data_IF_677452182500
#
_entry.id   IF_677452182500
#
_cell.length_a   1.000
_cell.length_b   1.000
_cell.length_c   1.000
_cell.angle_alpha   90.00
_cell.angle_beta   90.00
_cell.angle_gamma   90.00
#
_symmetry.space_group_name_H-M   'P 1'
#
loop_
_entity.id
_entity.type
_entity.pdbx_description
1 polymer ?
#
# COMPACT_ATOMS: atom_id res chain seq x y z
N UNK A 1 14.70 -4.62 -9.94
CA UNK A 1 13.08 -5.78 -10.04
C UNK A 1 12.21 -6.54 -8.96
N UNK A 2 13.00 -7.28 -8.77
CA UNK A 2 13.02 -8.40 -7.57
C UNK A 2 12.36 -7.54 -6.00
N UNK A 3 13.06 -6.62 -5.90
CA UNK A 3 12.55 -5.93 -4.27
C UNK A 3 10.79 -5.48 -4.34
N UNK A 4 10.79 -5.04 -5.90
CA UNK A 4 9.23 -4.69 -6.07
C UNK A 4 8.30 -5.59 -5.92
N UNK A 5 8.86 -6.92 -6.46
CA UNK A 5 7.58 -7.74 -6.30
C UNK A 5 7.78 -8.78 -4.93
N UNK A 6 8.84 -8.21 -4.24
CA UNK A 6 8.21 -9.18 -3.19
C UNK A 6 7.66 -7.82 -1.63
N UNK A 7 7.43 -6.56 -2.27
CA UNK A 7 6.42 -5.69 -1.77
C UNK A 7 5.00 -5.76 -2.38
N UNK A 8 5.07 -5.88 -3.02
CA UNK A 8 3.56 -5.88 -3.96
C UNK A 8 3.11 -7.06 -3.55
N UNK A 9 3.62 -8.51 -3.58
CA UNK A 9 2.83 -9.79 -2.98
C UNK A 9 2.23 -9.24 -1.67
N UNK A 10 2.49 -8.82 -0.63
CA UNK A 10 2.49 -8.58 0.64
C UNK A 10 1.17 -7.31 1.01
N UNK A 11 1.84 -6.93 0.03
CA UNK A 11 0.66 -5.48 0.13
C UNK A 11 -0.54 -6.05 -0.68
N UNK A 12 -0.80 -6.73 -1.78
CA UNK A 12 -1.61 -7.54 -2.01
C UNK A 12 -3.10 -8.01 -1.06
N UNK A 13 -2.42 -8.98 -0.25
CA UNK A 13 -3.13 -9.45 0.78
C UNK A 13 -3.56 -9.21 2.09
N UNK A 14 -2.81 -7.59 2.34
CA UNK A 14 -2.95 -6.72 3.34
C UNK A 14 -3.78 -5.65 2.38
N UNK A 15 -4.29 -5.28 2.00
CA UNK A 15 -4.93 -4.62 0.89
C UNK A 15 -6.72 -5.48 0.25
N UNK A 16 -6.96 -6.60 0.18
CA UNK A 16 -7.61 -7.64 0.66
C UNK A 16 -8.64 -7.60 2.07
N UNK A 17 -7.67 -7.59 3.15
CA UNK A 17 -7.77 -7.81 3.98
C UNK A 17 -8.60 -6.20 4.63
N UNK A 18 -7.48 -5.26 4.79
CA UNK A 18 -8.67 -4.06 4.92
C UNK A 18 -9.86 -3.54 3.92
N UNK A 19 -9.78 -4.00 2.70
CA UNK A 19 -10.72 -3.79 2.32
C UNK A 19 -12.08 -4.46 2.44
N UNK A 20 -12.24 -6.19 3.26
CA UNK A 20 -13.12 -6.65 3.70
C UNK A 20 -13.43 -6.03 5.22
N UNK A 21 -12.73 -5.34 5.74
CA UNK A 21 -13.06 -4.76 7.00
C UNK A 21 -13.85 -3.55 6.46
N UNK A 22 -13.46 -2.72 5.76
CA UNK A 22 -13.73 -1.25 5.54
C UNK A 22 -15.07 -1.36 5.13
N UNK A 23 -15.34 -2.62 3.84
CA UNK A 23 -16.79 -2.76 3.46
C UNK A 23 -17.71 -3.65 4.27
N UNK A 24 -17.26 -4.22 5.48
CA UNK A 24 -18.06 -4.68 6.36
C UNK A 24 -18.50 -3.49 7.31
N UNK A 25 -17.76 -2.55 7.61
CA UNK A 25 -17.80 -1.46 8.68
C UNK A 25 -18.67 -0.34 8.01
N UNK A 26 -18.24 0.16 6.89
CA UNK A 26 -18.72 1.32 5.49
C UNK A 26 -19.98 0.40 4.98
N UNK A 27 -20.67 0.16 4.78
CA UNK A 27 -21.78 -0.02 3.58
C UNK A 27 -21.70 1.23 2.75
N UNK A 28 -21.34 0.18 1.15
CA UNK A 28 -20.96 0.85 0.05
C UNK A 28 -22.56 1.25 -0.65
N UNK A 29 -23.78 0.92 -0.07
CA UNK A 29 -24.84 1.01 -0.79
C UNK A 29 -25.54 2.39 0.34
N UNK A 30 -24.92 2.81 1.22
CA UNK A 30 -25.06 3.73 2.27
C UNK A 30 -24.17 5.30 1.96
N UNK A 31 -23.60 4.86 0.94
CA UNK A 31 -22.65 6.20 0.80
C UNK A 31 -23.55 6.42 -0.49
N UNK A 32 -24.47 7.84 0.11
CA UNK A 32 -24.81 8.45 -0.93
C UNK A 32 -24.55 10.01 -0.77
N UNK A 33 -24.09 10.79 -2.03
CA UNK A 33 -23.42 12.18 -2.10
C UNK A 33 -24.28 12.95 -2.95
N UNK A 34 -24.45 13.90 -2.12
CA UNK A 34 -25.11 14.83 -3.00
C UNK A 34 -26.61 14.18 -3.98
N UNK A 35 -27.38 13.70 -2.74
CA UNK A 35 -28.33 13.03 -3.39
C UNK A 35 -28.28 11.86 -4.66
N UNK A 36 -27.24 11.53 -5.02
CA UNK A 36 -26.85 10.56 -5.67
C UNK A 36 -26.15 9.44 -4.99
N UNK A 37 -26.28 8.53 -5.58
CA UNK A 37 -25.23 7.36 -5.08
C UNK A 37 -24.15 7.63 -5.45
N UNK A 38 -23.15 7.36 -4.85
CA UNK A 38 -21.68 7.82 -5.44
C UNK A 38 -21.30 6.72 -6.13
N UNK A 39 -21.58 5.46 -6.08
CA UNK A 39 -21.57 4.43 -6.75
C UNK A 39 -22.65 3.88 -7.66
N UNK A 40 -22.98 3.64 -9.38
CA UNK A 40 -24.24 3.75 -9.65
C UNK A 40 -23.84 1.95 -9.59
N UNK A 41 -22.79 1.34 -9.23
CA UNK A 41 -22.91 -0.17 -9.39
C UNK A 41 -21.82 -0.62 -8.16
N UNK A 42 -22.45 -1.65 -7.17
CA UNK A 42 -21.61 -2.29 -5.96
C UNK A 42 -20.01 -2.63 -6.57
N UNK A 43 -20.37 -3.22 -7.89
CA UNK A 43 -19.06 -3.54 -8.43
C UNK A 43 -17.95 -2.42 -8.36
N UNK A 44 -18.43 -1.55 -8.76
CA UNK A 44 -17.55 -0.37 -8.74
C UNK A 44 -16.94 0.28 -6.95
N UNK A 45 -17.47 0.32 -6.72
CA UNK A 45 -17.36 0.80 -5.11
C UNK A 45 -16.00 -0.55 -4.27
N UNK A 46 -16.32 -1.60 -4.69
CA UNK A 46 -15.81 -3.14 -4.50
C UNK A 46 -14.10 -2.97 -4.83
N UNK A 47 -13.97 -2.45 -6.08
CA UNK A 47 -12.99 -2.01 -7.13
C UNK A 47 -11.79 -1.21 -6.63
N UNK A 48 -12.61 -0.07 -6.52
CA UNK A 48 -12.42 1.24 -6.08
C UNK A 48 -11.42 1.68 -4.28
N UNK A 49 -12.22 0.16 -3.48
CA UNK A 49 -11.53 0.27 -2.40
C UNK A 49 -10.31 -0.38 -2.12
N UNK A 50 -10.12 -1.79 -3.02
CA UNK A 50 -9.23 -2.36 -3.42
C UNK A 50 -8.22 -1.87 -3.75
N UNK A 51 -8.40 -1.05 -5.08
CA UNK A 51 -7.30 -0.07 -5.62
C UNK A 51 -6.64 0.64 -4.71
N UNK A 52 -7.22 1.44 -3.79
CA UNK A 52 -7.11 2.39 -3.01
C UNK A 52 -6.08 1.75 -1.81
N UNK A 53 -6.92 0.65 -1.47
CA UNK A 53 -6.50 -0.24 -0.30
C UNK A 53 -4.44 -0.47 -0.31
N UNK A 54 -4.82 -1.09 -1.78
CA UNK A 54 -3.47 -1.53 -2.33
C UNK A 54 -2.57 -0.35 -2.79
N UNK A 55 -2.71 0.28 -3.44
CA UNK A 55 -1.96 1.72 -3.49
C UNK A 55 -1.40 2.23 -1.94
N UNK A 56 -2.31 2.02 -1.05
CA UNK A 56 -1.44 2.48 0.34
C UNK A 56 -0.40 1.48 1.12
N UNK A 57 -0.92 0.19 0.86
CA UNK A 57 0.05 -1.13 1.17
C UNK A 57 1.49 -0.91 -0.08
N UNK A 58 1.28 -0.34 -0.44
CA UNK A 58 2.09 -0.06 -1.78
C UNK A 58 2.94 0.90 -1.24
N UNK A 59 2.51 1.73 -1.11
CA UNK A 59 3.33 3.40 -0.93
C UNK A 59 4.22 3.10 0.77
N UNK A 60 3.53 2.34 1.52
CA UNK A 60 3.97 2.27 2.54
C UNK A 60 5.00 1.40 3.14
N UNK A 61 4.84 0.48 2.21
CA UNK A 61 5.97 -0.75 1.99
C UNK A 61 7.77 0.14 1.22
N UNK A 62 7.50 0.52 -0.06
CA UNK A 62 7.69 1.31 -0.79
C UNK A 62 8.57 2.64 0.45
N UNK A 63 8.02 2.87 0.97
CA UNK A 63 8.74 4.17 1.68
C UNK A 63 9.63 3.34 2.60
N UNK A 64 8.98 2.43 3.35
CA UNK A 64 9.70 1.34 4.26
C UNK A 64 10.98 1.00 3.68
N UNK A 65 11.25 0.44 2.50
CA UNK A 65 12.09 0.07 1.86
C UNK A 65 12.56 1.19 1.10
N UNK A 66 12.54 3.00 0.90
CA UNK A 66 13.40 3.76 0.78
C UNK A 66 14.35 3.72 1.71
N UNK A 67 13.30 4.00 3.15
CA UNK A 67 14.08 4.42 4.04
C UNK A 67 15.33 3.37 4.15
N UNK A 68 14.89 2.44 4.22
CA UNK A 68 15.66 0.97 4.83
C UNK A 68 17.11 1.03 3.56
N UNK A 69 16.89 1.71 2.14
CA UNK A 69 18.00 1.71 0.87
C UNK A 69 19.00 3.07 1.22
N UNK A 70 17.87 4.19 1.87
CA UNK A 70 19.05 5.58 1.83
C UNK A 70 19.91 4.70 3.37
N UNK A 71 19.45 4.18 4.52
CA UNK A 71 20.24 3.38 5.69
C UNK A 71 21.46 2.54 4.95
N UNK A 72 21.21 1.93 4.27
CA UNK A 72 21.84 0.89 3.60
C UNK A 72 23.09 1.18 2.44
N UNK A 73 22.87 2.31 1.90
CA UNK A 73 23.77 3.14 1.49
C UNK A 73 24.82 3.90 1.87
N UNK A 74 24.41 4.73 3.49
CA UNK A 74 24.70 5.24 4.05
C UNK A 74 25.89 4.46 4.99
N UNK A 75 25.20 3.17 5.49
CA UNK A 75 26.58 2.14 6.01
C UNK A 75 27.53 1.70 5.47
N UNK A 76 27.04 1.65 3.76
CA UNK A 76 28.22 1.09 2.86
C UNK A 76 29.47 2.39 2.48
N UNK A 77 28.55 3.45 2.54
CA UNK A 77 29.53 4.61 2.62
C UNK A 77 30.54 5.15 4.14
N UNK A 78 29.98 4.24 5.05
CA UNK A 78 30.80 4.60 6.48
C UNK A 78 31.64 3.46 6.27
N UNK A 79 31.37 2.14 6.25
CA UNK A 79 32.47 1.01 5.73
C UNK A 79 33.30 1.39 4.90
N UNK A 80 33.50 2.15 3.84
CA UNK A 80 34.45 2.45 3.26
C UNK A 80 35.53 3.23 3.49
N UNK A 81 34.50 3.75 4.73
CA UNK A 81 35.86 5.09 5.50
C UNK A 81 36.64 4.51 6.33
N UNK A 82 36.07 2.97 6.95
CA UNK A 82 37.08 2.99 8.01
C UNK A 82 38.32 2.19 7.19
N UNK A 83 39.66 2.66 7.87
CA UNK A 83 40.92 2.47 7.09
C UNK A 83 41.43 0.64 7.59
N UNK A 84 41.11 -0.42 6.45
CA UNK A 84 41.43 -1.61 6.64
C UNK A 84 42.74 -1.42 7.42
N UNK A 85 43.25 -1.87 8.78
CA UNK A 85 44.24 -2.29 9.79
C UNK A 85 44.74 -3.83 8.67
#
# INVERSE_FOLDING_TARGET
MQRIIQVLWPSFIAAGVMDIVLFTLLDPVALIYQDAPLFTTRLGAYSLGFFLFWLFGTVSSALTCYFQCSTAQLNKICKSSEPKN
#
